data_IF_214183345613
#
_entry.id   IF_214183345613
#
_cell.length_a   1.000
_cell.length_b   1.000
_cell.length_c   1.000
_cell.angle_alpha   90.00
_cell.angle_beta   90.00
_cell.angle_gamma   90.00
#
_symmetry.space_group_name_H-M   'P 1'
#
loop_
_entity.id
_entity.type
_entity.pdbx_description
1 polymer ?
#
# COMPACT_ATOMS: atom_id res chain seq x y z
N UNK A 1 9.93 -1.46 14.55
CA UNK A 1 9.76 -2.64 14.41
C UNK A 1 10.29 -3.70 15.58
N UNK A 2 9.87 -4.62 15.65
CA UNK A 2 10.15 -5.42 16.90
C UNK A 2 11.45 -6.34 16.57
N UNK A 3 11.70 -6.76 17.77
CA UNK A 3 12.86 -7.89 18.10
C UNK A 3 12.55 -9.11 17.30
N UNK A 4 11.39 -9.13 16.90
CA UNK A 4 11.27 -11.04 15.74
C UNK A 4 11.03 -10.84 14.36
N UNK A 5 10.95 -9.27 14.16
CA UNK A 5 11.10 -8.84 12.90
C UNK A 5 12.53 -8.85 12.50
N UNK A 6 13.91 -8.47 12.97
CA UNK A 6 15.15 -8.67 13.20
C UNK A 6 15.14 -9.78 12.97
N UNK A 7 15.23 -10.76 13.78
CA UNK A 7 15.31 -12.10 13.83
C UNK A 7 14.73 -12.84 12.50
N UNK A 8 13.61 -12.82 12.27
CA UNK A 8 12.92 -12.62 10.57
C UNK A 8 14.23 -12.42 9.62
N UNK A 9 14.47 -11.32 9.51
CA UNK A 9 15.57 -10.97 8.36
C UNK A 9 16.85 -11.19 8.53
N UNK A 10 17.24 -11.46 9.72
CA UNK A 10 18.63 -12.36 9.84
C UNK A 10 18.15 -13.81 9.29
N UNK A 11 17.32 -14.71 9.87
CA UNK A 11 17.33 -15.94 9.28
C UNK A 11 16.74 -15.94 7.61
N UNK A 12 16.15 -14.77 7.18
CA UNK A 12 16.07 -15.01 5.74
C UNK A 12 17.64 -14.37 4.91
N UNK A 13 18.76 -14.03 5.85
CA UNK A 13 19.62 -13.42 5.06
C UNK A 13 20.51 -15.21 5.21
N UNK A 14 20.22 -15.59 6.35
CA UNK A 14 20.96 -17.21 6.65
C UNK A 14 20.65 -18.56 5.77
N UNK A 15 19.10 -18.25 5.88
CA UNK A 15 18.51 -19.53 5.50
C UNK A 15 17.86 -19.50 4.28
N UNK A 16 17.76 -17.89 3.37
CA UNK A 16 16.88 -17.98 2.09
C UNK A 16 15.19 -17.89 2.62
N UNK A 17 15.13 -18.52 3.67
CA UNK A 17 13.36 -18.72 4.11
C UNK A 17 12.83 -17.36 4.89
N UNK A 18 11.63 -16.86 4.51
CA UNK A 18 11.05 -15.88 5.06
C UNK A 18 9.40 -15.90 4.91
N UNK A 19 8.56 -15.68 6.25
CA UNK A 19 7.37 -16.35 6.42
C UNK A 19 6.90 -14.83 5.87
N UNK A 20 5.86 -14.13 5.53
CA UNK A 20 4.93 -13.19 5.41
C UNK A 20 3.83 -13.49 6.03
N UNK A 21 3.28 -12.68 6.66
CA UNK A 21 2.23 -12.55 7.37
C UNK A 21 1.41 -10.96 7.39
N UNK A 22 -0.23 -10.87 7.56
CA UNK A 22 -0.81 -9.76 7.80
C UNK A 22 0.39 -9.17 9.22
N UNK A 23 0.03 -9.62 10.04
CA UNK A 23 0.91 -9.22 11.41
C UNK A 23 1.89 -8.68 11.41
N UNK A 24 2.97 -9.45 10.23
CA UNK A 24 4.23 -9.03 10.63
C UNK A 24 5.38 -8.09 9.35
N UNK A 25 4.03 -8.23 7.89
CA UNK A 25 4.41 -7.40 6.70
C UNK A 25 4.63 -6.34 6.72
N UNK A 26 4.18 -5.16 7.63
CA UNK A 26 4.59 -3.97 8.25
C UNK A 26 5.68 -3.83 8.41
N UNK A 27 5.84 -4.39 9.55
CA UNK A 27 7.01 -4.37 10.33
C UNK A 27 8.38 -4.91 9.44
N UNK A 28 8.19 -6.21 8.87
CA UNK A 28 9.28 -6.26 7.88
C UNK A 28 10.05 -5.73 6.54
N UNK A 29 8.84 -4.63 6.26
CA UNK A 29 9.09 -3.88 5.35
C UNK A 29 10.05 -3.25 5.83
N UNK A 30 9.33 -2.36 6.92
CA UNK A 30 10.45 -1.08 7.68
C UNK A 30 11.96 -1.71 7.56
N UNK A 31 11.46 -3.16 8.50
CA UNK A 31 12.79 -3.18 8.58
C UNK A 31 14.03 -4.11 7.21
N UNK A 32 13.33 -4.36 6.37
CA UNK A 32 14.08 -4.47 5.00
C UNK A 32 14.43 -3.01 4.25
N UNK A 33 13.64 -2.45 4.67
CA UNK A 33 14.16 -1.07 3.94
C UNK A 33 15.45 -0.21 5.23
N UNK A 34 15.59 -0.53 6.40
CA UNK A 34 16.12 -0.28 7.00
C UNK A 34 17.91 -1.14 6.77
N UNK A 35 17.84 -2.23 6.31
CA UNK A 35 18.66 -3.27 6.48
C UNK A 35 19.41 -3.26 4.06
N UNK A 36 18.29 -2.02 3.70
CA UNK A 36 18.79 -2.11 2.57
C UNK A 36 18.52 -3.49 1.81
N UNK A 37 17.05 -4.75 2.45
CA UNK A 37 17.31 -5.80 1.73
C UNK A 37 16.03 -6.07 0.69
N UNK A 38 16.35 -5.11 -0.46
CA UNK A 38 15.36 -5.26 -1.65
C UNK A 38 14.32 -6.36 -2.37
N UNK A 39 15.11 -7.49 -1.65
CA UNK A 39 14.21 -8.49 -2.35
C UNK A 39 12.95 -8.92 -1.35
N UNK A 40 13.10 -8.26 0.04
CA UNK A 40 12.39 -8.64 1.04
C UNK A 40 11.07 -7.68 1.05
N UNK A 41 11.22 -6.21 0.29
CA UNK A 41 10.55 -5.48 0.23
C UNK A 41 9.40 -5.81 -1.28
N UNK A 42 10.03 -5.82 -2.31
CA UNK A 42 9.53 -6.25 -3.05
C UNK A 42 8.38 -7.69 -3.13
N UNK A 43 9.03 -8.52 -2.31
CA UNK A 43 8.10 -9.65 -1.93
C UNK A 43 7.02 -9.12 -1.00
N UNK A 44 7.01 -8.84 0.37
CA UNK A 44 6.14 -8.13 0.72
C UNK A 44 5.47 -6.91 0.28
N UNK A 45 5.36 -6.37 -0.91
CA UNK A 45 4.88 -5.92 -1.86
C UNK A 45 3.77 -6.59 -2.40
N UNK A 46 4.14 -7.79 -3.19
CA UNK A 46 3.86 -8.55 -3.94
C UNK A 46 2.63 -9.26 -2.93
N UNK A 47 2.54 -9.20 -1.81
CA UNK A 47 1.85 -10.31 -0.47
C UNK A 47 0.90 -9.23 -0.38
N UNK A 48 1.21 -8.11 -0.08
CA UNK A 48 0.06 -7.06 -0.35
C UNK A 48 -0.98 -6.72 -1.08
N UNK A 49 -0.50 -6.89 -2.47
CA UNK A 49 -1.16 -6.26 -3.58
C UNK A 49 -1.84 -7.40 -4.00
N UNK A 50 -1.66 -8.51 -3.88
CA UNK A 50 -2.66 -9.83 -3.35
C UNK A 50 -4.47 -9.70 -2.74
N UNK A 51 -4.06 -8.59 -1.73
CA UNK A 51 -4.64 -8.50 -0.71
C UNK A 51 -5.46 -7.37 -0.86
N UNK A 52 -5.52 -6.53 -1.85
CA UNK A 52 -5.91 -4.78 -1.95
C UNK A 52 -7.61 -5.16 -2.03
N UNK A 53 -8.20 -4.78 -0.96
CA UNK A 53 -9.90 -4.33 -0.92
C UNK A 53 -10.26 -3.27 -0.58
N UNK A 54 -11.39 -2.76 -1.07
CA UNK A 54 -12.28 -1.66 -1.31
C UNK A 54 -12.11 -0.98 0.44
N UNK A 55 -12.34 -1.88 1.23
CA UNK A 55 -12.27 -1.55 2.89
C UNK A 55 -10.46 -1.16 3.51
N UNK A 56 -9.19 -1.71 2.47
CA UNK A 56 -8.26 -1.53 3.13
C UNK A 56 -6.79 -0.60 1.76
N UNK A 57 -7.54 -0.58 0.73
CA UNK A 57 -7.10 0.47 0.05
C UNK A 57 -6.44 1.58 0.19
N UNK A 58 -7.27 2.36 0.86
CA UNK A 58 -6.46 3.98 1.42
C UNK A 58 -5.65 3.61 2.47
N UNK A 59 -5.92 2.86 3.66
CA UNK A 59 -5.10 2.30 4.46
C UNK A 59 -3.39 2.12 4.48
N UNK A 60 -3.92 0.94 2.96
CA UNK A 60 -2.59 1.01 2.12
C UNK A 60 -1.49 1.52 1.25
N UNK A 61 -2.74 2.93 0.76
CA UNK A 61 -1.96 4.04 0.27
C UNK A 61 -1.17 4.57 0.90
N UNK A 62 -1.56 5.25 2.24
CA UNK A 62 -0.77 6.37 2.92
C UNK A 62 0.17 5.45 3.84
N UNK A 63 0.38 4.15 3.98
CA UNK A 63 1.46 3.10 4.32
C UNK A 63 2.48 2.82 3.28
N UNK A 64 2.04 3.41 1.72
CA UNK A 64 2.80 3.04 0.59
C UNK A 64 3.61 4.34 0.65
N UNK A 65 2.98 5.21 0.60
CA UNK A 65 3.63 7.03 0.38
C UNK A 65 4.48 6.93 2.21
N UNK A 66 4.26 6.45 3.12
CA UNK A 66 5.37 6.72 4.16
C UNK A 66 6.77 6.02 3.85
N UNK A 67 6.34 4.43 3.31
CA UNK A 67 7.70 3.73 2.91
C UNK A 67 7.98 4.23 1.99
N UNK A 68 7.86 5.01 0.86
CA UNK A 68 7.87 5.68 0.03
C UNK A 68 8.39 4.55 -1.45
N UNK A 69 7.23 3.01 -1.09
CA UNK A 69 6.94 2.05 -2.28
C UNK A 69 6.61 2.45 -3.41
N UNK A 70 7.48 3.40 -4.42
CA UNK A 70 6.49 3.79 -5.72
C UNK A 70 6.38 2.61 -6.51
N UNK A 71 7.03 1.46 -6.87
CA UNK A 71 6.00 0.55 -7.26
C UNK A 71 4.99 -0.07 -6.89
N UNK A 72 4.39 -0.11 -5.47
CA UNK A 72 3.40 -0.23 -5.25
C UNK A 72 2.36 0.68 -5.20
N UNK A 73 2.38 2.29 -5.17
CA UNK A 73 1.80 3.28 -5.26
C UNK A 73 0.87 3.02 -6.97
N UNK A 74 1.66 2.55 -7.82
CA UNK A 74 1.39 2.78 -8.96
C UNK A 74 -0.61 1.50 -9.10
N UNK A 75 0.08 0.34 -8.73
CA UNK A 75 -1.11 -0.53 -8.37
C UNK A 75 -2.08 -0.18 -7.17
N UNK A 76 -1.93 0.90 -6.31
CA UNK A 76 -2.93 0.77 -5.59
C UNK A 76 -3.76 2.12 -6.19
N UNK A 77 -3.05 3.03 -6.85
CA UNK A 77 -3.71 3.98 -7.35
C UNK A 77 -4.77 3.39 -8.57
N UNK A 78 -3.99 2.62 -9.01
CA UNK A 78 -5.59 2.45 -10.27
C UNK A 78 -6.65 1.16 -9.77
N UNK A 79 -6.21 0.77 -8.69
CA UNK A 79 -7.08 0.32 -7.99
C UNK A 79 -8.10 1.11 -7.19
N UNK A 80 -7.44 2.12 -7.34
CA UNK A 80 -8.60 3.44 -6.48
C UNK A 80 -9.34 3.62 -7.41
N UNK A 81 -8.46 4.16 -8.41
CA UNK A 81 -9.59 5.28 -10.52
C UNK A 81 -10.64 3.88 -10.96
N UNK A 82 -10.01 2.57 -10.75
CA UNK A 82 -11.22 1.37 -10.97
C UNK A 82 -12.68 1.58 -10.10
N UNK A 83 -12.54 1.91 -8.70
CA UNK A 83 -13.04 1.62 -7.72
C UNK A 83 -13.30 2.54 -7.25
N UNK A 84 -13.41 4.10 -8.10
CA UNK A 84 -13.43 5.10 -6.57
C UNK A 84 -14.69 5.36 -6.38
N UNK A 85 -16.09 5.05 -6.98
CA UNK A 85 -17.43 5.09 -7.03
C UNK A 85 -17.57 4.70 -5.75
N UNK A 86 -17.25 3.26 -5.51
CA UNK A 86 -17.54 2.87 -4.08
C UNK A 86 -16.50 2.93 -2.56
N UNK A 87 -15.20 3.11 -3.42
CA UNK A 87 -14.25 3.90 -2.38
C UNK A 87 -14.73 5.16 -1.76
N UNK A 88 -15.43 6.45 -2.68
CA UNK A 88 -15.57 7.45 -2.16
C UNK A 88 -16.94 7.55 -1.12
N UNK A 89 -17.54 6.65 -1.16
CA UNK A 89 -18.35 6.07 -0.32
C UNK A 89 -18.32 5.66 1.39
N UNK A 90 -16.99 5.07 1.34
CA UNK A 90 -16.80 4.37 2.67
C UNK A 90 -16.43 5.77 3.63
N UNK A 91 -16.38 5.09 4.81
CA UNK A 91 -16.38 5.66 5.99
C UNK A 91 -14.72 6.78 6.14
N UNK A 92 -14.25 5.70 5.88
CA UNK A 92 -12.28 5.80 5.84
C UNK A 92 -11.99 7.18 5.10
N UNK A 93 -12.96 7.03 3.67
CA UNK A 93 -12.53 8.07 2.39
C UNK A 93 -13.12 9.65 3.06
N UNK A 94 -14.18 9.53 3.93
CA UNK A 94 -14.92 10.79 4.31
C UNK A 94 -14.45 11.21 5.39
N UNK A 95 -13.56 10.41 5.96
CA UNK A 95 -12.89 10.64 7.58
C UNK A 95 -11.35 10.99 6.98
N UNK A 96 -10.90 11.74 5.79
CA UNK A 96 -9.66 11.96 5.83
C UNK A 96 -9.56 13.24 5.21
N UNK A 97 -8.91 13.93 5.85
CA UNK A 97 -8.02 15.58 5.99
C UNK A 97 -7.98 16.14 4.77
N UNK A 98 -8.19 17.21 3.93
CA UNK A 98 -8.03 17.40 2.80
C UNK A 98 -6.42 17.66 2.74
N UNK A 99 -5.74 17.43 3.85
CA UNK A 99 -4.27 17.92 3.44
C UNK A 99 -3.62 17.05 3.27
N UNK A 100 -4.26 15.29 3.22
CA UNK A 100 -3.60 14.21 2.86
C UNK A 100 -4.51 13.04 2.12
N UNK A 101 -4.04 12.24 1.15
CA UNK A 101 -2.81 12.09 0.13
C UNK A 101 -3.04 13.34 -0.95
N UNK A 102 -1.95 14.16 -0.73
CA UNK A 102 -1.73 15.51 -1.88
C UNK A 102 -1.77 14.43 -3.52
N UNK A 103 -1.91 13.21 -3.13
CA UNK A 103 -1.31 12.10 -4.41
C UNK A 103 -3.33 11.97 -5.08
N UNK A 104 -4.21 11.95 -3.87
CA UNK A 104 -4.81 11.86 -4.67
C UNK A 104 -6.07 13.09 -5.02
N UNK A 105 -5.76 13.97 -4.48
CA UNK A 105 -6.50 15.63 -4.63
C UNK A 105 -5.73 16.12 -6.25
N UNK A 106 -4.64 15.74 -6.41
CA UNK A 106 -3.93 16.01 -7.76
C UNK A 106 -4.20 15.28 -8.78
N UNK A 107 -4.98 14.26 -8.16
CA UNK A 107 -5.18 13.52 -10.13
C UNK A 107 -7.10 14.40 -10.03
N UNK A 108 -6.69 14.69 -11.23
CA UNK A 108 -7.69 15.33 -12.32
C UNK A 108 -7.91 14.02 -13.19
N UNK A 109 -8.05 12.85 -12.46
CA UNK A 109 -8.69 11.78 -13.12
C UNK A 109 -10.21 11.71 -12.38
N UNK A 110 -10.38 12.18 -12.18
CA UNK A 110 -12.62 12.71 -11.87
C UNK A 110 -12.60 12.32 -13.76
N UNK A 111 -12.21 11.37 -14.40
CA UNK A 111 -13.20 11.43 -15.73
C UNK A 111 -14.58 11.32 -15.21
N UNK A 112 -15.01 12.43 -15.81
CA UNK A 112 -16.09 12.78 -15.81
C UNK A 112 -16.97 12.32 -17.17
N UNK A 113 -17.25 10.74 -17.09
CA UNK A 113 -17.83 10.38 -17.45
C UNK A 113 -19.75 10.40 -17.74
N UNK A 114 -19.91 11.24 -17.57
CA UNK A 114 -21.37 11.58 -17.24
C UNK A 114 -21.59 12.94 -17.52
N UNK A 115 -20.82 13.30 -18.39
CA UNK A 115 -21.48 14.47 -19.51
C UNK A 115 -21.57 14.07 -20.87
N UNK A 116 -22.70 13.53 -21.68
CA UNK A 116 -23.34 13.53 -22.58
C UNK A 116 -23.92 12.09 -22.97
N UNK A 117 -24.91 11.62 -22.07
CA UNK A 117 -26.18 11.18 -23.10
C UNK A 117 -26.96 12.03 -23.48
N UNK A 118 -27.19 12.41 -24.50
CA UNK A 118 -28.47 13.13 -25.26
C UNK A 118 -29.31 12.47 -25.30
#
# INVERSE_FOLDING_TARGET
>A
FGGDTIESLLNYVYTGRLTISLSNVQSLIGGAQYFAIEYVVDECARFISKRIDIDNVLTLLSFCEFIALHKMDNLILRFIDKNFVPISLTPEFLEIPVDEPESLHQRDSINVDNEGQV
#
